data_IF_774633113401
#
_entry.id   IF_774633113401
#
_cell.length_a   1.000
_cell.length_b   1.000
_cell.length_c   1.000
_cell.angle_alpha   90.00
_cell.angle_beta   90.00
_cell.angle_gamma   90.00
#
_symmetry.space_group_name_H-M   'P 1'
#
loop_
_entity.id
_entity.type
_entity.pdbx_description
1 polymer ?
#
# COMPACT_ATOMS: atom_id res chain seq x y z
N UNK A 1 -8.32 -35.38 -34.18
CA UNK A 1 -7.79 -34.03 -33.77
C UNK A 1 -7.71 -33.66 -32.29
N UNK A 2 -8.12 -34.68 -31.47
CA UNK A 2 -8.90 -34.32 -30.09
C UNK A 2 -6.85 -35.32 -29.36
N UNK A 3 -6.69 -36.23 -29.94
CA UNK A 3 -5.33 -37.11 -29.40
C UNK A 3 -3.97 -36.30 -29.86
N UNK A 4 -3.98 -35.35 -30.66
CA UNK A 4 -2.66 -34.54 -30.61
C UNK A 4 -2.85 -33.61 -29.93
N UNK A 5 -3.91 -32.72 -29.75
CA UNK A 5 -4.14 -31.70 -28.55
C UNK A 5 -3.80 -32.13 -27.08
N UNK A 6 -4.33 -33.37 -26.36
CA UNK A 6 -4.18 -34.04 -25.09
C UNK A 6 -2.62 -34.13 -25.13
N UNK A 7 -1.78 -34.69 -26.21
CA UNK A 7 -0.40 -34.82 -26.14
C UNK A 7 0.28 -33.59 -26.22
N UNK A 8 -0.15 -32.56 -26.74
CA UNK A 8 0.64 -31.32 -26.56
C UNK A 8 0.60 -30.54 -25.19
N UNK A 9 -0.66 -30.64 -24.49
CA UNK A 9 -0.93 -30.30 -23.43
C UNK A 9 -0.34 -30.71 -22.30
N UNK A 10 -0.17 -31.99 -22.19
CA UNK A 10 0.70 -32.82 -21.11
C UNK A 10 2.23 -32.45 -21.46
N UNK A 11 2.71 -32.43 -22.43
CA UNK A 11 4.03 -31.94 -22.60
C UNK A 11 4.62 -31.24 -22.24
N UNK A 12 3.33 -29.80 -22.65
CA UNK A 12 4.29 -28.58 -22.34
C UNK A 12 3.67 -28.53 -20.98
N UNK A 13 2.60 -29.17 -20.00
CA UNK A 13 2.39 -29.09 -18.99
C UNK A 13 3.79 -29.36 -18.23
N UNK A 14 4.22 -30.87 -18.64
CA UNK A 14 5.37 -31.27 -17.59
C UNK A 14 6.86 -30.37 -17.87
N UNK A 15 7.09 -29.58 -19.30
CA UNK A 15 8.04 -28.69 -19.02
C UNK A 15 7.56 -27.73 -18.28
N UNK A 16 6.88 -27.28 -17.61
CA UNK A 16 6.43 -25.99 -16.80
C UNK A 16 6.67 -26.63 -15.55
N UNK A 17 6.63 -27.77 -15.02
CA UNK A 17 6.28 -28.37 -13.54
C UNK A 17 7.58 -27.85 -12.82
N UNK A 18 8.92 -28.04 -13.45
CA UNK A 18 10.23 -27.67 -12.47
C UNK A 18 10.51 -26.15 -11.89
N UNK A 19 9.51 -25.43 -12.74
CA UNK A 19 9.66 -24.03 -12.57
C UNK A 19 8.70 -23.39 -11.91
N UNK A 20 7.35 -23.81 -11.34
CA UNK A 20 6.59 -23.21 -10.79
C UNK A 20 6.23 -23.28 -8.80
N UNK A 21 6.32 -22.74 -8.55
CA UNK A 21 5.83 -22.26 -6.43
C UNK A 21 4.72 -23.80 -5.95
N UNK A 22 4.91 -24.39 -5.12
CA UNK A 22 3.80 -25.59 -4.82
C UNK A 22 2.90 -25.19 -4.68
N UNK A 23 2.09 -24.14 -4.81
CA UNK A 23 0.86 -23.29 -4.71
C UNK A 23 0.17 -23.35 -6.19
N UNK A 24 1.01 -22.90 -7.25
CA UNK A 24 0.66 -23.17 -8.47
C UNK A 24 0.84 -24.19 -9.05
N UNK A 25 1.34 -25.39 -8.54
CA UNK A 25 1.28 -26.79 -9.10
C UNK A 25 0.16 -27.40 -8.31
N UNK A 26 -0.39 -27.16 -7.33
CA UNK A 26 -1.46 -28.16 -6.83
C UNK A 26 -2.94 -27.24 -7.53
N UNK A 27 -2.33 -26.26 -8.03
CA UNK A 27 -4.36 -25.37 -8.55
C UNK A 27 -3.99 -26.02 -9.81
N UNK A 28 -2.80 -26.19 -11.11
CA UNK A 28 -2.56 -26.91 -12.37
C UNK A 28 -3.04 -27.90 -12.17
N UNK A 29 -2.36 -29.42 -10.92
CA UNK A 29 -2.84 -30.67 -10.74
C UNK A 29 -3.95 -30.76 -10.50
N UNK A 30 -4.84 -29.80 -9.85
CA UNK A 30 -6.39 -29.67 -9.92
C UNK A 30 -7.30 -30.02 -10.76
N UNK A 31 -6.54 -28.93 -11.58
CA UNK A 31 -7.67 -27.95 -13.02
C UNK A 31 -7.15 -29.21 -14.43
N UNK A 32 -6.22 -29.88 -13.95
CA UNK A 32 -6.04 -31.26 -15.22
C UNK A 32 -6.88 -32.30 -14.68
N UNK A 33 -7.15 -33.03 -13.43
CA UNK A 33 -8.02 -34.06 -13.07
C UNK A 33 -9.34 -32.98 -13.38
N UNK A 34 -10.19 -31.84 -12.81
CA UNK A 34 -11.37 -31.46 -13.30
C UNK A 34 -11.35 -31.93 -14.67
N UNK A 35 -10.44 -31.00 -15.72
CA UNK A 35 -10.48 -31.11 -16.93
C UNK A 35 -10.42 -32.32 -17.25
N UNK A 36 -10.07 -33.34 -17.13
CA UNK A 36 -9.91 -35.26 -17.57
C UNK A 36 -11.00 -35.71 -16.90
N UNK A 37 -11.50 -35.64 -15.58
CA UNK A 37 -12.92 -36.27 -14.94
C UNK A 37 -14.34 -35.53 -16.03
N UNK A 38 -14.17 -34.04 -16.14
CA UNK A 38 -15.77 -33.50 -16.35
C UNK A 38 -15.84 -33.85 -18.09
N UNK A 39 -14.42 -33.94 -19.21
CA UNK A 39 -14.33 -33.39 -20.12
C UNK A 39 -15.87 -32.45 -20.86
N UNK A 40 -15.38 -31.45 -20.18
CA UNK A 40 -16.05 -30.14 -20.69
C UNK A 40 -15.87 -29.91 -22.30
N UNK A 41 -17.03 -29.35 -22.93
CA UNK A 41 -17.11 -28.55 -24.15
C UNK A 41 -15.89 -27.71 -24.13
N UNK A 42 -15.52 -27.64 -25.17
CA UNK A 42 -14.19 -27.26 -25.89
C UNK A 42 -14.09 -25.21 -25.29
N UNK A 43 -15.29 -24.81 -25.55
CA UNK A 43 -15.50 -23.47 -25.27
C UNK A 43 -15.64 -23.16 -23.64
N UNK A 44 -16.18 -24.20 -22.94
CA UNK A 44 -16.31 -23.90 -21.53
C UNK A 44 -14.59 -24.13 -21.12
N UNK A 45 -13.95 -25.02 -21.36
CA UNK A 45 -11.97 -24.82 -21.10
C UNK A 45 -11.24 -23.46 -21.26
N UNK A 46 -11.32 -23.54 -22.90
CA UNK A 46 -11.28 -21.88 -23.15
C UNK A 46 -11.76 -20.41 -21.84
N UNK A 47 -12.95 -20.29 -21.34
CA UNK A 47 -13.64 -19.47 -20.39
C UNK A 47 -12.70 -19.72 -19.11
N UNK A 48 -12.50 -21.03 -18.42
CA UNK A 48 -11.92 -21.32 -17.26
C UNK A 48 -10.57 -21.00 -17.54
N UNK A 49 -9.66 -21.63 -18.37
CA UNK A 49 -8.28 -21.08 -18.73
C UNK A 49 -8.47 -19.81 -18.66
N UNK A 50 -9.15 -18.72 -19.80
CA UNK A 50 -8.74 -17.01 -19.69
C UNK A 50 -9.16 -16.40 -18.23
N UNK A 51 -10.24 -17.18 -17.29
CA UNK A 51 -9.93 -16.44 -16.23
C UNK A 51 -9.27 -16.62 -15.16
N UNK A 52 -8.53 -18.46 -15.32
CA UNK A 52 -7.38 -18.17 -14.70
C UNK A 52 -5.89 -17.50 -15.13
N UNK A 53 -6.03 -17.53 -16.14
CA UNK A 53 -5.11 -16.43 -16.63
C UNK A 53 -4.90 -15.10 -16.53
N UNK A 54 -6.11 -14.64 -16.19
CA UNK A 54 -6.50 -13.10 -15.93
C UNK A 54 -6.43 -13.14 -14.45
N UNK A 55 -6.72 -14.21 -14.02
CA UNK A 55 -6.01 -14.39 -11.97
C UNK A 55 -4.78 -13.87 -11.81
N UNK A 56 -3.94 -14.97 -12.59
CA UNK A 56 -2.70 -15.23 -12.44
C UNK A 56 -1.53 -13.67 -12.87
N UNK A 57 -1.96 -13.28 -14.20
CA UNK A 57 -1.78 -12.03 -14.47
C UNK A 57 -2.08 -10.94 -13.42
N UNK A 58 -3.34 -10.68 -12.79
CA UNK A 58 -4.06 -9.83 -11.92
C UNK A 58 -3.23 -9.91 -11.01
N UNK A 59 -2.71 -11.23 -10.04
CA UNK A 59 -1.72 -11.53 -8.94
C UNK A 59 -0.47 -10.97 -9.14
N UNK A 60 -0.03 -10.95 -10.71
CA UNK A 60 1.39 -11.05 -10.88
C UNK A 60 1.16 -9.41 -10.75
N UNK A 61 0.96 -8.82 -11.41
CA UNK A 61 0.76 -7.06 -11.19
C UNK A 61 0.57 -6.83 -10.34
N UNK A 62 -0.46 -7.02 -9.46
CA UNK A 62 -0.15 -6.36 -8.10
C UNK A 62 1.20 -6.79 -7.07
N UNK A 63 1.25 -8.03 -7.63
CA UNK A 63 2.99 -7.75 -6.80
C UNK A 63 4.37 -7.28 -7.75
N UNK A 64 3.94 -6.86 -8.91
CA UNK A 64 4.82 -6.12 -9.84
C UNK A 64 4.66 -4.78 -8.87
N UNK A 65 2.99 -4.07 -8.60
CA UNK A 65 3.03 -2.98 -8.51
C UNK A 65 3.64 -2.62 -7.05
N UNK A 66 3.95 -3.92 -6.08
CA UNK A 66 4.21 -3.74 -4.90
C UNK A 66 5.58 -3.96 -4.93
N UNK A 67 6.62 -4.06 -5.87
CA UNK A 67 7.35 -4.22 -6.44
C UNK A 67 8.75 -3.45 -6.57
N UNK A 68 7.67 -2.58 -8.22
CA UNK A 68 8.35 -1.16 -8.55
C UNK A 68 8.34 -0.27 -7.46
N UNK A 69 10.27 -0.12 -7.40
CA UNK A 69 10.69 0.92 -6.59
C UNK A 69 10.24 2.02 -6.38
N UNK A 70 9.66 1.67 -4.94
CA UNK A 70 9.45 2.99 -4.30
C UNK A 70 10.11 4.36 -4.39
N UNK A 71 10.16 5.55 -4.67
CA UNK A 71 11.07 5.97 -4.26
C UNK A 71 11.86 6.26 -2.88
N UNK A 72 12.96 5.73 -2.94
CA UNK A 72 13.59 5.90 -1.50
C UNK A 72 13.94 7.65 -0.75
N UNK A 73 12.98 7.85 -0.35
CA UNK A 73 13.35 8.87 0.60
C UNK A 73 14.71 8.58 0.96
N UNK A 74 15.83 9.16 1.08
CA UNK A 74 16.72 9.57 1.53
C UNK A 74 16.95 10.10 2.74
N UNK A 75 17.96 9.32 3.72
CA UNK A 75 18.13 9.48 5.15
C UNK A 75 18.48 10.63 5.37
N UNK A 76 18.51 11.99 4.66
CA UNK A 76 19.03 13.36 4.65
C UNK A 76 17.74 14.05 5.00
N UNK A 77 17.81 15.23 5.45
CA UNK A 77 17.44 16.11 5.86
C UNK A 77 16.62 17.01 4.73
N UNK A 78 14.90 16.59 4.52
CA UNK A 78 14.58 17.17 3.37
C UNK A 78 13.07 17.89 3.60
N UNK A 79 12.79 18.77 2.67
CA UNK A 79 11.68 19.72 2.64
C UNK A 79 10.28 18.73 1.83
N UNK A 80 9.23 18.54 2.56
CA UNK A 80 7.98 17.79 1.86
C UNK A 80 6.98 18.52 1.61
N UNK A 81 6.39 18.32 0.31
CA UNK A 81 5.07 18.93 0.14
C UNK A 81 4.04 17.96 0.56
N UNK A 82 2.76 18.07 0.78
CA UNK A 82 1.98 17.53 0.96
C UNK A 82 0.38 17.47 1.51
N UNK A 83 -0.24 16.30 1.79
CA UNK A 83 -1.36 16.48 2.19
C UNK A 83 -1.53 15.87 3.14
N UNK A 84 -2.42 16.39 4.43
CA UNK A 84 -2.91 15.83 6.12
C UNK A 84 -3.61 14.65 5.36
N UNK A 85 -3.73 13.62 5.57
CA UNK A 85 -4.92 12.30 5.11
C UNK A 85 -5.44 12.25 6.81
N UNK A 86 -4.99 12.21 7.78
CA UNK A 86 -5.48 11.53 8.95
C UNK A 86 -5.29 12.30 10.21
N UNK A 87 -5.91 12.42 11.08
CA UNK A 87 -5.93 13.53 11.93
C UNK A 87 -4.70 12.78 12.92
N UNK A 88 -4.11 13.77 13.72
CA UNK A 88 -2.53 13.69 14.38
C UNK A 88 -3.23 12.97 15.37
N UNK A 89 -2.82 11.87 15.69
CA UNK A 89 -3.38 10.78 17.33
C UNK A 89 -1.59 11.48 17.83
N UNK A 90 -1.45 11.03 19.20
CA UNK A 90 -1.09 11.89 20.30
C UNK A 90 -0.38 10.58 20.92
N UNK A 91 0.85 10.38 20.59
CA UNK A 91 1.86 8.72 21.08
C UNK A 91 3.03 9.59 21.96
N UNK A 92 2.81 9.35 23.60
CA UNK A 92 3.37 10.06 24.36
C UNK A 92 3.79 11.44 23.96
N UNK A 93 5.00 12.15 24.24
CA UNK A 93 5.01 13.57 23.48
C UNK A 93 5.16 13.76 21.79
N UNK A 94 5.02 12.58 21.02
CA UNK A 94 4.79 12.91 20.13
C UNK A 94 3.53 12.99 19.35
N UNK A 95 3.19 13.21 18.26
CA UNK A 95 2.16 13.39 17.56
C UNK A 95 2.44 12.27 16.12
N UNK A 96 1.52 11.48 15.65
CA UNK A 96 1.82 10.68 14.70
C UNK A 96 0.79 10.74 13.76
N UNK A 97 0.79 10.96 12.45
CA UNK A 97 0.01 10.43 11.47
C UNK A 97 -0.03 10.58 9.95
N UNK A 98 -0.56 10.22 9.12
CA UNK A 98 -0.85 9.58 7.58
C UNK A 98 -0.28 11.17 6.70
N UNK A 99 0.71 11.34 5.64
CA UNK A 99 0.42 12.43 5.22
C UNK A 99 1.55 11.96 3.69
N UNK A 100 0.64 12.53 2.93
CA UNK A 100 0.89 12.01 1.11
C UNK A 100 2.03 13.14 0.64
N UNK A 101 3.19 12.89 0.19
CA UNK A 101 3.98 14.05 -0.28
C UNK A 101 3.86 14.16 -1.73
N UNK A 102 2.91 15.29 -2.20
CA UNK A 102 3.30 15.23 -3.84
C UNK A 102 4.62 16.01 -4.26
N UNK A 103 5.12 17.15 -3.99
CA UNK A 103 6.43 17.64 -3.69
C UNK A 103 8.12 17.32 -2.65
N UNK A 104 8.83 16.88 -3.18
CA UNK A 104 9.97 16.93 -2.60
C UNK A 104 11.07 17.82 -3.06
N UNK A 105 11.33 18.93 -2.03
CA UNK A 105 12.12 20.00 -2.17
C UNK A 105 12.03 20.85 -3.68
N UNK A 106 10.52 21.07 -3.81
CA UNK A 106 10.14 21.71 -4.89
C UNK A 106 10.01 21.14 -6.25
N UNK A 107 10.22 19.96 -6.32
CA UNK A 107 10.18 18.78 -6.98
C UNK A 107 8.77 17.88 -7.42
N UNK A 108 7.93 17.87 -8.37
CA UNK A 108 6.81 17.19 -8.03
C UNK A 108 7.69 15.00 -8.12
N UNK A 109 6.96 14.91 -7.46
CA UNK A 109 7.20 13.41 -7.22
C UNK A 109 5.75 12.48 -7.23
N UNK A 110 6.28 11.20 -7.62
CA UNK A 110 4.82 10.10 -7.32
C UNK A 110 4.73 10.14 -6.05
N UNK A 111 3.16 10.61 -5.97
CA UNK A 111 2.38 10.74 -4.54
C UNK A 111 2.64 9.58 -3.51
N UNK A 112 3.27 9.44 -2.82
CA UNK A 112 3.54 9.17 -1.54
C UNK A 112 3.28 8.93 -0.55
N UNK A 113 3.00 7.89 0.42
CA UNK A 113 2.08 7.91 1.98
C UNK A 113 3.39 7.55 2.83
N UNK A 114 3.44 8.45 3.63
CA UNK A 114 4.39 8.51 4.60
C UNK A 114 3.73 8.42 6.15
N UNK A 115 4.20 7.75 6.97
CA UNK A 115 4.01 8.04 8.81
C UNK A 115 4.89 9.32 8.94
N UNK A 116 3.97 10.22 9.66
CA UNK A 116 4.71 11.72 10.52
C UNK A 116 5.06 10.92 11.66
N UNK A 117 6.02 11.39 12.22
CA UNK A 117 6.56 11.76 13.43
C UNK A 117 6.78 12.67 13.75
N UNK A 118 6.14 13.79 14.68
CA UNK A 118 6.10 14.86 15.02
C UNK A 118 6.97 14.88 16.88
N UNK A 119 7.60 14.86 16.73
CA UNK A 119 8.03 15.45 18.57
C UNK A 119 7.31 16.66 18.60
N UNK A 120 6.77 17.24 19.76
CA UNK A 120 5.85 17.87 20.76
C UNK A 120 5.47 19.30 19.46
N UNK A 121 4.80 18.53 18.58
CA UNK A 121 3.49 19.19 17.58
C UNK A 121 2.32 20.08 18.62
N UNK A 122 3.06 21.09 17.93
CA UNK A 122 2.32 22.51 19.06
C UNK A 122 0.70 23.07 17.66
N UNK A 123 1.05 22.29 17.08
CA UNK A 123 0.32 22.83 15.77
C UNK A 123 -1.37 21.78 15.30
N UNK A 124 -2.00 22.67 15.29
CA UNK A 124 -3.51 21.92 14.58
C UNK A 124 -3.85 21.84 13.23
N UNK A 125 -3.96 20.34 13.10
CA UNK A 125 -3.24 20.20 12.07
C UNK A 125 -4.99 19.56 10.95
N UNK A 126 -5.34 20.00 10.38
CA UNK A 126 -6.39 19.47 9.32
C UNK A 126 -6.24 18.56 8.43
N UNK A 127 -7.56 17.68 8.45
CA UNK A 127 -7.54 16.62 7.69
C UNK A 127 -7.90 17.74 6.07
N UNK A 128 -6.84 16.72 5.05
CA UNK A 128 -7.06 17.70 3.67
C UNK A 128 -6.26 19.19 3.06
N UNK A 129 -5.46 19.08 4.98
CA UNK A 129 -4.51 20.83 4.37
C UNK A 129 -3.47 20.50 3.69
N UNK A 130 -3.11 21.31 3.14
CA UNK A 130 -1.71 21.19 2.32
C UNK A 130 -0.61 21.94 3.62
N UNK A 131 0.97 21.00 3.50
CA UNK A 131 1.54 21.82 4.79
C UNK A 131 3.03 21.40 4.01
N UNK A 132 4.27 22.16 4.03
CA UNK A 132 5.43 21.91 3.69
C UNK A 132 6.20 21.47 5.18
N UNK A 133 7.12 20.48 5.16
CA UNK A 133 7.33 19.68 6.37
C UNK A 133 8.72 19.30 6.29
N UNK A 134 9.55 20.07 7.11
CA UNK A 134 11.12 19.70 6.97
C UNK A 134 11.51 18.91 7.69
N UNK A 135 11.56 17.78 7.54
CA UNK A 135 12.04 16.34 8.19
C UNK A 135 13.37 15.60 7.42
N UNK A 136 13.23 14.22 8.72
CA UNK A 136 13.86 12.97 7.95
C UNK A 136 13.42 11.72 7.45
N UNK A 137 13.48 11.09 6.58
CA UNK A 137 12.53 9.77 6.41
C UNK A 137 13.95 8.66 6.82
N UNK A 138 13.02 8.21 7.20
CA UNK A 138 13.44 6.63 7.81
C UNK A 138 12.84 5.32 7.00
N UNK A 139 13.27 4.12 6.77
CA UNK A 139 12.79 3.13 6.28
C UNK A 139 11.53 2.29 7.55
N UNK A 140 11.56 3.24 8.50
CA UNK A 140 10.64 2.48 9.87
C UNK A 140 11.59 1.34 10.61
N UNK A 141 13.15 1.45 10.64
CA UNK A 141 13.74 0.27 11.44
C UNK A 141 13.15 -0.65 12.17
N UNK A 142 12.91 -1.62 12.27
CA UNK A 142 11.78 -2.32 13.25
C UNK A 142 12.75 -1.79 14.94
N UNK A 143 11.91 -1.44 15.51
CA UNK A 143 11.73 -1.14 16.89
C UNK A 143 12.39 -2.22 17.63
N UNK A 144 13.02 -2.87 18.32
CA UNK A 144 13.76 -3.90 18.89
C UNK A 144 12.80 -4.04 20.38
N UNK A 145 11.31 -4.26 19.82
CA UNK A 145 10.48 -4.31 20.94
C UNK A 145 10.71 -5.56 21.24
N UNK A 146 11.17 -6.09 22.35
CA UNK A 146 10.87 -7.61 22.98
C UNK A 146 9.21 -7.66 22.38
N UNK A 147 8.95 -8.98 21.17
CA UNK A 147 7.76 -9.28 21.11
C UNK A 147 7.80 -9.47 19.45
N UNK A 148 8.61 -9.05 18.54
CA UNK A 148 8.91 -8.96 17.34
C UNK A 148 8.04 -8.70 15.84
N UNK A 149 7.24 -7.19 16.67
CA UNK A 149 6.72 -6.33 15.72
C UNK A 149 7.43 -5.80 14.93
N UNK A 150 7.50 -6.07 13.75
CA UNK A 150 8.03 -5.89 12.42
C UNK A 150 7.14 -4.21 12.06
N UNK A 151 7.50 -2.83 12.57
CA UNK A 151 7.28 -2.08 12.12
C UNK A 151 6.84 -1.57 10.24
N UNK A 152 8.11 -2.09 9.79
CA UNK A 152 7.89 -1.74 8.44
C UNK A 152 7.19 -2.64 7.76
N UNK A 153 6.65 -4.01 8.05
CA UNK A 153 5.66 -4.62 7.42
C UNK A 153 4.18 -3.82 7.43
N UNK A 154 4.19 -3.83 9.02
CA UNK A 154 2.89 -2.87 9.33
C UNK A 154 2.76 -1.47 8.89
N UNK A 155 4.07 -0.59 8.41
CA UNK A 155 3.86 0.11 7.29
C UNK A 155 3.36 -0.33 5.96
N UNK A 156 4.09 -1.32 5.62
CA UNK A 156 3.17 -1.51 4.53
C UNK A 156 1.89 -2.34 4.37
N UNK A 157 1.23 -2.65 5.03
CA UNK A 157 -0.06 -2.76 5.13
C UNK A 157 -0.58 -1.51 5.68
N UNK A 158 -0.45 -0.62 5.73
CA UNK A 158 -1.07 0.58 5.62
C UNK A 158 -0.99 1.43 4.13
N UNK A 159 0.12 0.93 3.32
CA UNK A 159 0.76 1.62 2.09
C UNK A 159 1.05 2.69 2.49
N UNK A 160 2.00 2.95 3.27
CA UNK A 160 3.07 3.77 3.81
C UNK A 160 4.36 3.09 3.45
N UNK A 161 5.16 3.90 2.88
CA UNK A 161 6.47 3.56 2.34
C UNK A 161 7.56 3.54 3.27
N UNK A 162 7.28 4.73 4.52
CA UNK A 162 8.32 5.28 5.56
C UNK A 162 8.09 6.11 6.78
N UNK A 163 8.85 6.46 7.64
CA UNK A 163 8.45 7.15 8.75
C UNK A 163 9.20 8.44 8.65
N UNK A 164 8.12 9.47 8.56
CA UNK A 164 8.91 10.89 8.43
C UNK A 164 9.24 11.53 9.44
N UNK A 165 10.11 11.98 10.55
CA UNK A 165 10.58 12.48 11.48
C UNK A 165 10.49 13.80 11.44
N UNK A 166 9.91 14.85 12.45
CA UNK A 166 10.02 15.84 12.33
C UNK A 166 10.16 16.03 13.59
N UNK A 167 11.09 17.24 14.18
CA UNK A 167 11.82 17.69 15.24
C UNK A 167 10.79 18.92 15.38
N UNK A 168 11.00 19.06 17.30
CA UNK A 168 10.15 20.03 17.55
C UNK A 168 10.63 21.84 16.72
N UNK A 169 11.94 21.84 16.37
CA UNK A 169 12.83 22.84 15.91
C UNK A 169 12.67 22.63 14.03
N UNK A 170 11.79 21.45 13.64
CA UNK A 170 12.39 21.74 12.01
C UNK A 170 11.07 22.73 11.07
N UNK A 171 11.29 23.51 10.41
CA UNK A 171 10.54 23.83 9.21
C UNK A 171 9.54 23.50 8.92
N UNK A 172 8.55 24.39 9.51
CA UNK A 172 7.09 23.65 8.71
C UNK A 172 6.71 25.06 8.34
N UNK A 173 5.53 24.99 7.17
CA UNK A 173 4.99 25.90 6.71
C UNK A 173 3.35 25.61 6.39
N UNK A 174 2.14 26.12 6.45
CA UNK A 174 0.79 26.00 5.75
C UNK A 174 0.97 26.55 4.56
N UNK A 175 0.85 26.10 3.68
CA UNK A 175 0.46 26.28 2.27
C UNK A 175 -1.02 26.57 1.91
N UNK A 176 -1.85 25.92 1.99
CA UNK A 176 -3.32 26.17 2.27
C UNK A 176 -4.07 24.82 2.35
N UNK A 177 -5.40 24.95 1.96
CA UNK A 177 -6.71 23.72 1.77
C UNK A 177 -6.44 22.97 0.57
N UNK A 178 -6.47 21.80 0.42
CA UNK A 178 -5.79 21.14 -0.89
C UNK A 178 -7.07 21.83 -1.39
N UNK A 179 -6.61 21.78 -2.99
CA UNK A 179 -7.09 22.35 -4.37
C UNK A 179 -7.88 20.54 -4.75
N UNK A 180 -8.97 21.06 -4.99
CA UNK A 180 -9.76 19.95 -5.47
C UNK A 180 -10.39 19.15 -4.59
N UNK A 181 -11.77 18.44 -4.30
CA UNK A 181 -12.13 17.66 -3.70
C UNK A 181 -12.11 16.67 -4.20
N UNK A 182 -11.24 15.74 -4.13
CA UNK A 182 -11.36 14.48 -4.66
C UNK A 182 -12.01 13.45 -3.38
N UNK A 183 -12.89 11.79 -4.21
CA UNK A 183 -13.24 11.88 -2.91
C UNK A 183 -13.02 11.12 -2.07
N UNK A 184 -11.54 10.67 -2.32
CA UNK A 184 -10.82 10.34 -0.93
C UNK A 184 -10.79 11.28 0.23
N UNK A 185 -10.61 12.56 -0.01
CA UNK A 185 -10.34 13.99 0.72
C UNK A 185 -12.08 13.88 1.56
N UNK A 186 -13.18 13.39 0.70
CA UNK A 186 -14.17 13.55 1.40
C UNK A 186 -14.02 12.24 2.44
N UNK A 187 -14.01 11.33 2.14
CA UNK A 187 -13.84 10.02 3.00
C UNK A 187 -13.10 10.15 4.16
N UNK A 188 -11.57 11.08 4.09
CA UNK A 188 -10.86 11.04 4.82
C UNK A 188 -11.72 12.04 6.02
N UNK A 189 -12.24 12.97 5.56
CA UNK A 189 -12.74 14.44 6.08
C UNK A 189 -13.94 13.41 6.86
N UNK A 190 -15.20 12.56 6.03
CA UNK A 190 -16.35 12.19 7.25
C UNK A 190 -16.00 11.52 8.15
N UNK A 191 -14.86 10.30 7.89
CA UNK A 191 -14.01 9.50 9.07
C UNK A 191 -13.78 10.53 10.10
N UNK A 192 -12.62 11.64 9.99
CA UNK A 192 -12.30 12.19 10.73
C UNK A 192 -13.80 12.81 11.62
N UNK A 193 -14.77 13.19 10.94
CA UNK A 193 -15.89 14.00 11.67
C UNK A 193 -16.63 12.88 12.47
N UNK A 194 -16.40 12.09 12.25
CA UNK A 194 -17.44 10.59 12.70
C UNK A 194 -16.70 10.18 13.94
N UNK A 195 -15.07 9.80 14.30
CA UNK A 195 -14.62 9.89 14.91
C UNK A 195 -14.20 10.69 16.30
N UNK A 196 -14.49 11.95 16.19
CA UNK A 196 -14.63 13.31 16.78
C UNK A 196 -15.77 12.61 17.52
N UNK A 197 -17.04 12.90 16.93
CA UNK A 197 -18.05 12.58 17.18
C UNK A 197 -18.58 11.15 18.46
N UNK A 198 -18.08 10.06 17.86
CA UNK A 198 -17.50 8.99 18.83
C UNK A 198 -16.77 9.79 19.74
N UNK A 199 -15.38 10.07 20.20
CA UNK A 199 -14.93 10.31 21.57
C UNK A 199 -15.46 11.54 22.18
N UNK A 200 -16.68 12.38 21.62
CA UNK A 200 -17.34 13.16 22.19
C UNK A 200 -18.41 12.03 23.19
N UNK A 201 -18.73 10.89 22.43
CA UNK A 201 -20.01 10.79 23.30
C UNK A 201 -19.70 9.09 24.35
N UNK A 202 -18.29 9.07 24.24
CA UNK A 202 -17.87 8.66 25.25
C UNK A 202 -17.25 8.60 26.60
N UNK A 203 -17.41 10.24 26.51
CA UNK A 203 -17.03 11.42 27.50
C UNK A 203 -18.54 12.04 28.31
N UNK A 204 -19.36 11.54 27.87
CA UNK A 204 -20.42 11.91 29.05
C UNK A 204 -21.30 10.93 29.35
#
# INVERSE_FOLDING_TARGET
MERRLFYTITFVFGLLVPHLALSNLIALTATLVVTIVWRPPLRTTLVIGATVVSLCVGIGRSHFDLVQQQPTLGRQKVEAEGVILEPPRRWGKSSVFFFRIDHLEQKPVKPVKVMVRWSACEQTLEVGDRWSLEGRASPGEPPQLPGGFDQRKWLWSQRAVAVFHLHRHSGYHYIGPARGWTPHQLSYRARAWMMRRLALMENE
#
